data_IF_276686700030
#
_entry.id   IF_276686700030
#
_cell.length_a   1.000
_cell.length_b   1.000
_cell.length_c   1.000
_cell.angle_alpha   90.00
_cell.angle_beta   90.00
_cell.angle_gamma   90.00
#
_symmetry.space_group_name_H-M   'P 1'
#
loop_
_entity.id
_entity.type
_entity.pdbx_description
1 polymer ?
#
# COMPACT_ATOMS: atom_id res chain seq x y z
N UNK A 1 -4.48 -9.03 -11.40
CA UNK A 1 -4.93 -9.34 -9.74
C UNK A 1 -6.39 -8.58 -9.97
N UNK A 2 -7.93 -9.60 -9.48
CA UNK A 2 -9.33 -8.64 -9.77
C UNK A 2 -8.84 -7.59 -8.22
N UNK A 3 -8.68 -7.78 -7.51
CA UNK A 3 -8.53 -6.83 -6.67
C UNK A 3 -8.32 -5.23 -7.29
N UNK A 4 -7.18 -5.16 -8.05
CA UNK A 4 -7.20 -3.71 -9.05
C UNK A 4 -8.65 -3.32 -9.71
N UNK A 5 -9.10 -4.22 -9.93
CA UNK A 5 -10.58 -3.80 -10.80
C UNK A 5 -11.55 -2.66 -9.51
N UNK A 6 -10.97 -2.48 -8.53
CA UNK A 6 -11.70 -1.47 -7.43
C UNK A 6 -11.76 0.25 -7.74
N UNK A 7 -9.95 -0.14 -8.78
CA UNK A 7 -9.56 1.67 -9.20
C UNK A 7 -10.30 1.97 -9.91
N UNK A 8 -11.12 1.88 -10.69
CA UNK A 8 -12.35 1.92 -11.68
C UNK A 8 -13.37 2.23 -11.24
N UNK A 9 -14.04 1.83 -10.02
CA UNK A 9 -15.52 2.35 -9.06
C UNK A 9 -14.83 3.68 -8.30
N UNK A 10 -13.95 4.01 -8.10
CA UNK A 10 -12.89 5.20 -7.22
C UNK A 10 -12.13 5.89 -8.00
N UNK A 11 -12.32 6.05 -9.32
CA UNK A 11 -10.91 6.51 -10.44
C UNK A 11 -11.48 8.04 -10.27
N UNK A 12 -12.73 8.75 -9.76
CA UNK A 12 -13.21 9.68 -9.93
C UNK A 12 -12.35 10.55 -8.37
N UNK A 13 -11.73 10.28 -7.51
CA UNK A 13 -11.07 10.14 -6.08
C UNK A 13 -9.41 10.04 -6.90
N UNK A 14 -9.04 9.79 -7.76
CA UNK A 14 -7.57 9.77 -7.98
C UNK A 14 -6.63 10.49 -7.92
N UNK A 15 -5.67 10.78 -7.49
CA UNK A 15 -5.04 12.36 -7.04
C UNK A 15 -4.12 12.04 -8.05
N UNK A 16 -3.37 10.50 -7.99
CA UNK A 16 -1.79 10.84 -8.70
C UNK A 16 -1.34 9.51 -8.82
N UNK A 17 -0.48 8.60 -9.73
CA UNK A 17 -0.33 7.60 -10.21
C UNK A 17 1.28 7.54 -10.00
N UNK A 18 2.29 6.89 -9.41
CA UNK A 18 3.27 6.24 -9.52
C UNK A 18 3.89 5.13 -9.42
N UNK A 19 4.36 4.76 -10.57
CA UNK A 19 4.86 3.20 -11.13
C UNK A 19 5.92 3.18 -10.76
N UNK A 20 6.98 1.68 -10.54
CA UNK A 20 8.13 0.99 -10.15
C UNK A 20 8.41 1.76 -9.20
N UNK A 21 7.96 1.70 -8.07
CA UNK A 21 8.38 2.42 -6.82
C UNK A 21 9.06 1.60 -6.49
N UNK A 22 10.45 1.17 -5.57
CA UNK A 22 11.08 0.29 -4.93
C UNK A 22 10.57 0.23 -3.79
N UNK A 23 10.85 -1.19 -2.72
CA UNK A 23 10.33 -1.06 -1.88
C UNK A 23 11.22 -1.84 -1.38
N UNK A 24 11.14 -2.09 0.22
CA UNK A 24 11.26 -2.51 1.19
C UNK A 24 10.08 -3.10 2.02
N UNK A 25 9.67 -4.71 2.46
CA UNK A 25 9.17 -4.61 3.33
C UNK A 25 9.24 -5.83 4.00
N UNK A 26 8.76 -5.74 5.65
CA UNK A 26 9.25 -6.82 6.19
C UNK A 26 7.85 -7.14 7.14
N UNK A 27 7.98 -8.61 7.38
CA UNK A 27 6.62 -9.10 8.30
C UNK A 27 7.01 -9.53 9.70
N UNK A 28 6.55 -9.29 10.69
CA UNK A 28 6.71 -9.86 11.98
C UNK A 28 5.43 -11.08 12.57
N UNK A 29 5.91 -11.73 13.16
CA UNK A 29 4.51 -12.73 13.57
C UNK A 29 4.57 -13.95 12.88
N UNK A 30 3.24 -13.89 12.32
CA UNK A 30 2.86 -14.45 11.31
C UNK A 30 3.33 -14.42 10.07
N UNK A 31 3.60 -15.88 9.47
CA UNK A 31 4.62 -15.05 8.21
C UNK A 31 3.06 -15.02 6.97
N UNK A 32 3.55 -13.84 6.36
CA UNK A 32 2.14 -13.51 5.13
C UNK A 32 3.39 -13.03 4.14
N UNK A 33 3.61 -14.25 2.83
CA UNK A 33 3.62 -13.72 1.75
C UNK A 33 2.89 -12.75 0.89
N UNK A 34 2.17 -12.52 1.14
CA UNK A 34 1.40 -11.41 0.63
C UNK A 34 1.70 -10.09 0.60
N UNK A 35 2.50 -9.69 1.93
CA UNK A 35 3.14 -8.29 2.24
C UNK A 35 4.67 -8.30 2.00
N UNK A 36 5.30 -9.31 1.55
CA UNK A 36 6.83 -9.23 0.61
C UNK A 36 6.92 -9.00 -0.71
N UNK A 37 7.12 -8.23 -0.82
CA UNK A 37 7.30 -7.00 -2.12
C UNK A 37 8.69 -6.14 -2.35
N UNK A 38 8.93 -6.26 -3.51
CA UNK A 38 10.22 -5.57 -3.78
C UNK A 38 10.17 -4.10 -4.76
N UNK A 39 8.60 -4.34 -5.59
CA UNK A 39 8.24 -3.19 -6.35
C UNK A 39 6.70 -2.94 -6.08
N UNK A 40 6.34 -1.92 -5.99
CA UNK A 40 4.80 -1.08 -5.89
C UNK A 40 4.33 -0.75 -6.74
N UNK A 41 3.25 -0.11 -7.15
CA UNK A 41 2.52 0.76 -8.26
C UNK A 41 1.77 1.39 -6.72
N UNK A 42 1.97 2.80 -6.62
CA UNK A 42 1.11 3.79 -6.11
C UNK A 42 -0.07 4.07 -6.39
N UNK A 43 -0.92 4.84 -5.82
CA UNK A 43 -2.03 5.03 -6.22
C UNK A 43 -2.55 6.32 -5.13
N UNK A 44 -2.16 7.33 -4.94
CA UNK A 44 -2.71 8.55 -3.96
C UNK A 44 -4.01 9.27 -4.52
N UNK A 45 -4.72 8.97 -3.69
CA UNK A 45 -6.33 9.08 -3.60
C UNK A 45 -6.03 10.22 -2.18
N UNK A 46 -7.42 11.24 -2.63
CA UNK A 46 -7.70 12.03 -1.61
C UNK A 46 -7.74 11.71 0.19
N UNK A 47 -8.43 10.30 0.41
CA UNK A 47 -8.54 9.56 1.37
C UNK A 47 -7.61 8.47 2.10
N UNK A 48 -7.33 8.14 1.10
CA UNK A 48 -6.38 6.75 1.00
C UNK A 48 -5.46 6.69 0.45
N UNK A 49 -4.26 5.37 0.49
CA UNK A 49 -2.89 5.37 -0.26
C UNK A 49 -3.06 3.60 -0.52
N UNK A 50 -2.89 3.22 -1.95
CA UNK A 50 -3.55 2.13 -2.74
C UNK A 50 -1.60 1.95 -3.00
N UNK A 51 -1.14 0.86 -2.37
CA UNK A 51 0.15 -0.11 -2.41
C UNK A 51 -0.30 -1.53 -3.29
N UNK A 52 0.14 -1.35 -4.82
CA UNK A 52 -0.45 -2.77 -5.33
C UNK A 52 1.34 -3.04 -5.43
N UNK A 53 1.55 -3.92 -4.46
CA UNK A 53 2.83 -4.71 -4.90
C UNK A 53 2.61 -6.22 -6.12
N UNK A 54 3.94 -5.74 -7.16
CA UNK A 54 3.78 -6.83 -7.72
C UNK A 54 5.51 -7.54 -7.67
N UNK A 55 5.63 -8.96 -8.76
CA UNK A 55 6.92 -9.00 -9.30
C UNK A 55 6.97 -9.11 -10.48
N UNK A 56 7.91 -8.26 -11.18
CA UNK A 56 8.13 -8.36 -12.70
C UNK A 56 7.97 -9.70 -13.23
N UNK A 57 7.29 -10.21 -14.13
CA UNK A 57 8.25 -12.06 -14.83
C UNK A 57 7.77 -11.41 -16.45
N UNK A 58 9.09 -11.34 -17.38
CA UNK A 58 9.26 -10.89 -18.39
C UNK A 58 8.42 -9.16 -18.30
N UNK A 59 8.21 -8.92 -19.41
CA UNK A 59 7.39 -7.68 -19.69
C UNK A 59 5.78 -7.23 -19.18
N UNK A 60 5.65 -8.04 -18.14
CA UNK A 60 4.37 -7.88 -17.51
C UNK A 60 4.62 -8.12 -16.11
N UNK A 61 3.83 -7.21 -15.68
CA UNK A 61 3.59 -6.71 -14.02
C UNK A 61 2.83 -8.10 -13.14
N UNK A 62 2.95 -8.96 -12.37
CA UNK A 62 2.38 -9.80 -11.71
C UNK A 62 2.32 -9.37 -10.35
N UNK A 63 0.74 -8.60 -9.95
CA UNK A 63 0.48 -7.98 -9.26
C UNK A 63 -0.04 -9.36 -8.01
N UNK A 64 0.64 -9.02 -6.63
CA UNK A 64 0.72 -10.19 -5.66
C UNK A 64 -0.06 -9.59 -4.42
N UNK A 65 0.01 -8.17 -4.37
CA UNK A 65 -0.22 -7.22 -3.20
C UNK A 65 -1.31 -6.34 -3.29
N UNK A 66 -2.62 -6.21 -3.23
CA UNK A 66 -3.09 -4.69 -2.75
C UNK A 66 -3.10 -4.55 -1.15
N UNK A 67 -2.85 -3.37 -0.81
CA UNK A 67 -3.27 -2.49 0.45
C UNK A 67 -3.30 -2.05 0.10
N UNK A 68 -4.53 -1.07 0.67
CA UNK A 68 -5.31 0.09 1.06
C UNK A 68 -5.20 0.50 2.41
N UNK A 69 -4.61 1.37 2.59
CA UNK A 69 -4.11 2.06 3.62
C UNK A 69 -4.94 2.98 3.70
N UNK A 70 -5.87 3.62 5.00
CA UNK A 70 -7.29 4.63 4.94
C UNK A 70 -7.78 4.24 5.78
N UNK A 71 -8.66 5.57 6.59
CA UNK A 71 -9.52 5.67 7.88
C UNK A 71 -10.87 4.96 7.03
N UNK A 72 -11.70 5.49 5.94
CA UNK A 72 -12.88 5.04 5.57
C UNK A 72 -12.86 3.45 5.13
N UNK A 73 -12.25 2.55 5.72
CA UNK A 73 -12.30 1.02 5.98
C UNK A 73 -13.55 0.37 5.02
N UNK A 74 -14.30 1.14 5.44
CA UNK A 74 -16.22 0.13 4.87
C UNK A 74 -16.52 0.60 3.37
N UNK A 75 -16.03 1.44 3.29
CA UNK A 75 -15.78 2.58 1.87
C UNK A 75 -15.37 1.73 1.06
N UNK A 76 -14.27 1.29 1.40
CA UNK A 76 -13.10 0.65 0.05
C UNK A 76 -13.51 -0.74 0.25
N UNK A 77 -13.76 -1.21 1.68
CA UNK A 77 -13.68 -2.76 1.45
C UNK A 77 -15.16 -3.38 -0.18
N UNK A 78 -15.69 -2.24 0.45
CA UNK A 78 -17.33 -2.45 -0.97
C UNK A 78 -16.37 -2.41 -2.52
N UNK A 79 -15.50 -1.10 -2.77
CA UNK A 79 -15.19 -1.59 -3.96
C UNK A 79 -13.89 -2.20 -4.40
N UNK A 80 -13.25 -2.69 -3.27
CA UNK A 80 -11.97 -3.56 -3.20
C UNK A 80 -12.27 -5.31 -2.51
N UNK A 81 -13.31 -6.04 -3.01
CA UNK A 81 -13.33 -7.61 -2.12
C UNK A 81 -12.26 -7.96 -1.87
N UNK A 82 -11.56 -8.45 -2.85
CA UNK A 82 -10.17 -9.05 -3.51
C UNK A 82 -8.61 -8.05 -2.44
N UNK A 83 -8.92 -7.19 -1.90
CA UNK A 83 -7.57 -6.50 -1.42
C UNK A 83 -6.73 -7.33 -0.52
N UNK A 84 -5.49 -7.28 -0.06
CA UNK A 84 -5.00 -8.60 0.58
C UNK A 84 -5.08 -7.87 2.80
N UNK A 85 -5.24 -6.31 2.68
CA UNK A 85 -5.58 -5.69 3.99
C UNK A 85 -6.45 -4.18 3.20
N UNK A 86 -6.65 -3.85 4.14
CA UNK A 86 -7.58 -2.55 4.14
C UNK A 86 -7.79 -1.99 5.32
N UNK A 87 -6.79 -0.90 6.09
CA UNK A 87 -6.48 -0.86 7.31
C UNK A 87 -5.94 1.01 7.65
N UNK A 88 -5.88 1.45 8.76
CA UNK A 88 -4.96 2.72 9.12
C UNK A 88 -4.07 2.26 9.74
N UNK A 89 -2.78 3.33 9.14
CA UNK A 89 -1.20 2.44 9.62
C UNK A 89 -1.28 3.00 10.81
N UNK A 90 -0.97 1.98 11.70
CA UNK A 90 -0.17 2.46 12.74
C UNK A 90 1.05 3.06 13.08
N UNK A 91 1.70 3.24 11.97
CA UNK A 91 2.87 4.62 12.17
C UNK A 91 2.87 4.64 10.75
N UNK A 92 3.15 5.84 10.16
CA UNK A 92 3.46 6.63 9.58
C UNK A 92 4.51 7.46 9.73
N UNK A 93 5.93 7.39 9.14
CA UNK A 93 7.13 8.75 8.83
C UNK A 93 7.60 8.39 7.32
N UNK A 94 6.49 10.09 7.02
CA UNK A 94 7.24 10.35 5.58
C UNK A 94 9.30 10.46 5.35
N UNK A 95 9.37 11.10 6.13
CA UNK A 95 11.05 11.30 5.78
C UNK A 95 11.98 10.17 6.59
N UNK A 96 11.79 9.28 6.64
CA UNK A 96 12.41 7.96 7.36
C UNK A 96 13.91 7.81 6.93
N UNK A 97 14.99 6.86 7.21
CA UNK A 97 16.20 6.52 6.76
C UNK A 97 16.21 6.46 4.98
N UNK A 98 17.31 7.42 5.07
CA UNK A 98 17.79 7.72 3.04
C UNK A 98 16.40 8.30 2.40
N UNK A 99 15.46 8.87 3.64
CA UNK A 99 14.17 9.44 3.01
C UNK A 99 13.58 8.88 2.30
N UNK A 100 12.90 7.68 2.58
CA UNK A 100 12.06 6.54 2.30
C UNK A 100 10.60 7.17 3.26
N UNK A 101 9.27 6.75 2.48
CA UNK A 101 8.75 6.58 3.71
C UNK A 101 8.13 5.30 4.48
N UNK A 102 7.75 5.08 5.73
CA UNK A 102 8.28 4.35 6.37
C UNK A 102 6.56 4.17 6.29
N UNK A 103 5.86 2.95 6.28
CA UNK A 103 4.40 2.62 6.92
C UNK A 103 5.07 1.09 8.12
N UNK A 104 3.91 1.54 9.16
CA UNK A 104 3.96 -0.08 9.56
C UNK A 104 2.28 -0.38 9.80
N UNK A 105 1.50 -1.21 9.85
CA UNK A 105 0.53 -1.44 10.06
C UNK A 105 0.29 -3.29 10.48
N UNK A 106 -0.97 -3.34 11.43
CA UNK A 106 -0.96 -4.70 12.09
C UNK A 106 -0.57 -4.75 13.21
N UNK A 107 -0.42 -6.06 13.83
CA UNK A 107 0.56 -6.57 15.50
C UNK A 107 0.76 -7.58 15.15
N UNK A 108 1.65 -7.72 15.80
CA UNK A 108 2.22 -9.10 15.87
C UNK A 108 1.83 -9.98 16.45
N UNK A 109 1.36 -11.11 16.13
CA UNK A 109 1.11 -12.34 17.27
C UNK A 109 1.40 -13.49 16.47
N UNK A 110 0.97 -14.76 17.66
CA UNK A 110 0.70 -16.05 16.89
C UNK A 110 -0.29 -16.37 15.59
N UNK A 111 -0.95 -15.13 15.42
CA UNK A 111 -2.60 -15.37 14.39
C UNK A 111 -2.05 -14.33 13.29
N UNK A 112 -1.72 -13.24 13.93
CA UNK A 112 -1.39 -11.73 13.63
C UNK A 112 0.03 -11.49 12.77
N UNK A 113 0.05 -11.09 12.00
CA UNK A 113 1.16 -10.13 11.26
C UNK A 113 0.91 -8.72 11.33
N UNK A 114 2.38 -7.98 11.65
CA UNK A 114 2.94 -6.79 11.98
C UNK A 114 3.87 -6.67 10.53
N UNK A 115 3.26 -5.27 10.07
CA UNK A 115 3.63 -5.36 8.32
C UNK A 115 4.67 -3.83 8.56
N UNK A 116 5.56 -3.86 7.85
CA UNK A 116 6.52 -2.78 8.02
C UNK A 116 7.00 -2.41 6.61
N UNK A 117 6.43 -1.64 5.69
CA UNK A 117 7.17 -1.24 4.24
C UNK A 117 8.00 -0.05 4.52
N UNK A 118 9.19 0.24 3.89
CA UNK A 118 9.45 1.10 3.38
C UNK A 118 9.69 1.60 1.77
N UNK A 119 9.23 2.92 1.37
CA UNK A 119 8.75 3.23 -0.15
C UNK A 119 9.56 3.94 -0.48
N UNK A 120 10.25 3.67 -1.34
CA UNK A 120 11.74 4.48 -1.82
C UNK A 120 11.58 5.52 -2.91
N UNK A 121 12.37 6.96 -3.01
CA UNK A 121 12.10 7.91 -4.06
C UNK A 121 11.02 8.33 -4.06
N UNK A 122 10.07 8.61 -3.22
CA UNK A 122 9.41 9.58 -3.37
C UNK A 122 9.88 11.05 -3.20
N UNK A 123 9.04 11.74 -4.10
CA UNK A 123 9.03 13.03 -4.02
C UNK A 123 8.58 14.14 -3.05
N UNK A 124 8.80 15.17 -2.90
CA UNK A 124 7.25 15.77 -1.42
C UNK A 124 6.23 16.11 -1.84
N UNK A 125 6.29 16.13 -3.06
CA UNK A 125 4.93 16.37 -3.73
C UNK A 125 3.82 14.99 -3.68
N UNK A 126 4.61 13.94 -3.84
CA UNK A 126 4.15 12.08 -3.84
C UNK A 126 3.80 12.24 -2.30
N UNK A 127 4.64 12.30 -1.04
CA UNK A 127 4.57 12.69 -0.12
C UNK A 127 3.52 12.88 0.84
N UNK A 128 3.59 14.34 0.14
CA UNK A 128 2.43 15.58 0.67
C UNK A 128 1.50 14.85 0.68
N UNK A 129 0.75 13.76 -0.52
CA UNK A 129 -0.38 13.26 -1.11
C UNK A 129 -0.64 12.27 -0.11
N UNK A 130 0.25 11.87 0.76
CA UNK A 130 0.00 10.87 1.81
C UNK A 130 -0.59 11.03 2.62
N UNK A 131 -2.15 11.25 2.57
CA UNK A 131 -3.19 12.01 3.61
C UNK A 131 -4.10 10.83 3.98
N UNK A 132 -4.43 10.83 5.44
CA UNK A 132 -5.38 10.18 5.97
C UNK A 132 -6.21 10.84 6.44
N UNK A 133 -7.08 11.64 5.78
CA UNK A 133 -8.44 12.51 6.89
C UNK A 133 -9.17 11.81 7.51
N UNK A 134 -9.79 12.19 8.59
CA UNK A 134 -10.63 12.25 9.47
C UNK A 134 -12.25 12.46 8.57
#
# INVERSE_FOLDING_TARGET
MEALRGLKKIQFKLVNKKENVQCNSLTIGRKNLNFLFRTADLYFIDDALIIAGYYNFFKRKAFRSVIILTREQEFYMQSFANANKITTPTRLNLNSSNNDVYIEFGEASFSNTNVQIWLKNLTEIEKSQIKFTK
#
